data_IF_684804989657
#
_entry.id   IF_684804989657
#
_cell.length_a   1.000
_cell.length_b   1.000
_cell.length_c   1.000
_cell.angle_alpha   90.00
_cell.angle_beta   90.00
_cell.angle_gamma   90.00
#
_symmetry.space_group_name_H-M   'P 1'
#
loop_
_entity.id
_entity.type
_entity.pdbx_description
1 polymer ?
#
# COMPACT_ATOMS: atom_id res chain seq x y z
N UNK A 1 -11.92 9.18 -12.71
CA UNK A 1 -10.99 8.16 -11.78
C UNK A 1 -11.61 7.46 -10.92
N UNK A 2 -11.49 6.04 -10.84
CA UNK A 2 -12.66 4.85 -10.41
C UNK A 2 -11.99 4.82 -8.70
N UNK A 3 -12.72 4.15 -8.14
CA UNK A 3 -12.38 3.62 -6.46
C UNK A 3 -11.07 2.74 -6.77
N UNK A 4 -10.42 2.26 -5.78
CA UNK A 4 -9.31 1.45 -5.42
C UNK A 4 -8.01 1.95 -6.26
N UNK A 5 -8.33 3.27 -7.16
CA UNK A 5 -7.25 3.59 -7.67
C UNK A 5 -6.07 4.50 -6.63
N UNK A 6 -4.56 4.31 -6.40
CA UNK A 6 -3.95 5.44 -5.50
C UNK A 6 -3.62 6.39 -6.60
N UNK A 7 -3.32 7.64 -5.77
CA UNK A 7 -2.69 8.53 -6.23
C UNK A 7 -1.00 8.46 -6.57
N UNK A 8 -0.64 7.42 -5.47
CA UNK A 8 0.66 7.54 -5.13
C UNK A 8 1.16 5.89 -5.56
N UNK A 9 1.66 5.15 -5.84
CA UNK A 9 1.53 3.83 -6.43
C UNK A 9 2.45 3.00 -5.67
N UNK A 10 1.84 2.26 -4.47
CA UNK A 10 2.54 0.95 -3.67
C UNK A 10 3.69 0.22 -4.28
N UNK A 11 4.95 0.33 -3.40
CA UNK A 11 5.57 -0.46 -3.48
C UNK A 11 5.60 -1.78 -3.32
N UNK A 12 5.77 -2.80 -4.56
CA UNK A 12 5.36 -4.14 -4.30
C UNK A 12 6.44 -5.30 -4.78
N UNK A 13 7.04 -5.74 -3.93
CA UNK A 13 8.26 -6.68 -4.39
C UNK A 13 7.50 -8.33 -4.63
N UNK A 14 7.48 -8.72 -5.72
CA UNK A 14 6.25 -9.85 -6.22
C UNK A 14 7.87 -10.72 -6.68
N UNK A 15 8.91 -10.89 -6.47
CA UNK A 15 9.99 -11.70 -6.36
C UNK A 15 10.50 -12.61 -5.51
N UNK A 16 9.77 -11.84 -4.31
CA UNK A 16 10.78 -12.03 -2.74
C UNK A 16 9.45 -12.76 -1.82
N UNK A 17 9.88 -13.76 -1.13
CA UNK A 17 8.76 -14.65 -0.18
C UNK A 17 8.44 -13.46 0.82
N UNK A 18 6.99 -12.92 1.58
CA UNK A 18 6.91 -11.75 2.19
C UNK A 18 7.37 -12.73 3.26
N UNK A 19 8.98 -11.69 4.24
CA UNK A 19 8.89 -12.03 5.68
C UNK A 19 8.51 -11.05 6.28
N UNK A 20 7.89 -10.46 7.47
CA UNK A 20 7.62 -9.41 8.20
C UNK A 20 7.07 -8.27 7.85
N UNK A 21 7.24 -8.41 6.35
CA UNK A 21 6.28 -7.46 5.42
C UNK A 21 7.54 -6.54 4.90
N UNK A 22 7.27 -4.81 4.80
CA UNK A 22 7.86 -4.03 4.46
C UNK A 22 7.44 -2.60 4.50
N UNK A 23 7.52 -1.58 5.83
CA UNK A 23 7.12 -0.07 5.57
C UNK A 23 6.20 0.43 4.04
N UNK A 24 4.99 0.57 3.98
CA UNK A 24 4.16 1.67 2.81
C UNK A 24 4.90 2.47 2.34
N UNK A 25 4.66 2.94 1.51
CA UNK A 25 5.03 4.21 0.59
C UNK A 25 4.16 5.19 1.47
N UNK A 26 4.45 6.08 2.19
CA UNK A 26 3.22 6.75 2.77
C UNK A 26 2.04 7.72 1.54
N UNK A 27 0.74 7.37 1.97
CA UNK A 27 -0.25 7.46 1.26
C UNK A 27 -0.42 7.11 -0.18
N UNK A 28 0.00 5.67 -0.31
CA UNK A 28 0.19 4.85 -0.93
C UNK A 28 -1.25 3.74 -1.45
N UNK A 29 -1.84 3.78 -0.10
CA UNK A 29 -3.13 2.61 0.26
C UNK A 29 -4.13 4.40 0.74
N UNK A 30 -4.98 4.63 -0.15
CA UNK A 30 -5.81 5.61 0.18
C UNK A 30 -7.02 5.40 0.88
N UNK A 31 -7.26 3.97 0.96
CA UNK A 31 -8.44 3.64 1.85
C UNK A 31 -8.03 2.98 3.34
N UNK A 32 -6.49 3.06 3.33
CA UNK A 32 -6.27 3.28 5.19
C UNK A 32 -7.07 3.81 6.06
N UNK A 33 -7.22 3.63 6.91
CA UNK A 33 -8.38 4.20 8.36
C UNK A 33 -7.90 3.46 9.61
N UNK A 34 -7.69 3.92 10.35
CA UNK A 34 -7.70 3.81 11.79
C UNK A 34 -8.73 3.75 12.91
N UNK A 35 -9.36 3.32 13.80
CA UNK A 35 -10.54 3.78 14.67
C UNK A 35 -9.50 3.86 15.76
N UNK A 36 -10.26 4.80 16.34
CA UNK A 36 -9.62 4.89 18.05
C UNK A 36 -10.31 3.73 19.11
#
# INVERSE_FOLDING_TARGET
AGCGVPAIQPSVHYSERIINGQDAVSGSWPWQVSLQ
#
